data_IF_641825916569
#
_entry.id   IF_641825916569
#
_cell.length_a   1.000
_cell.length_b   1.000
_cell.length_c   1.000
_cell.angle_alpha   90.00
_cell.angle_beta   90.00
_cell.angle_gamma   90.00
#
_symmetry.space_group_name_H-M   'P 1'
#
loop_
_entity.id
_entity.type
_entity.pdbx_description
1 polymer ?
#
# COMPACT_ATOMS: atom_id res chain seq x y z
N UNK A 1 4.59 -21.39 -40.04
CA UNK A 1 4.16 -23.02 -39.32
C UNK A 1 4.76 -22.70 -38.23
N UNK A 2 3.94 -23.06 -37.15
CA UNK A 2 3.81 -22.48 -35.70
C UNK A 2 5.06 -23.78 -35.53
N UNK A 3 6.24 -23.33 -34.59
CA UNK A 3 6.86 -24.87 -33.87
C UNK A 3 6.83 -24.43 -32.40
N UNK A 4 5.14 -24.85 -32.47
CA UNK A 4 4.98 -24.43 -30.97
C UNK A 4 5.33 -25.30 -29.77
N UNK A 5 6.80 -25.58 -29.72
CA UNK A 5 7.92 -26.51 -28.36
C UNK A 5 7.66 -25.61 -27.05
N UNK A 6 6.89 -26.05 -26.47
CA UNK A 6 6.72 -25.90 -25.31
C UNK A 6 7.62 -26.18 -24.28
N UNK A 7 8.67 -25.41 -24.60
CA UNK A 7 10.36 -25.50 -23.83
C UNK A 7 9.63 -25.26 -22.14
N UNK A 8 9.68 -25.46 -21.54
CA UNK A 8 9.36 -24.94 -20.02
C UNK A 8 9.31 -23.88 -19.68
N UNK A 9 8.83 -22.91 -19.38
CA UNK A 9 8.81 -21.84 -18.31
C UNK A 9 9.71 -20.71 -19.20
N UNK A 10 9.91 -20.61 -20.38
CA UNK A 10 10.29 -19.29 -21.30
C UNK A 10 9.76 -18.70 -22.33
N UNK A 11 8.78 -17.04 -22.21
CA UNK A 11 8.44 -16.58 -22.52
C UNK A 11 9.60 -15.72 -23.53
N UNK A 12 9.24 -15.79 -25.17
CA UNK A 12 10.05 -14.88 -26.06
C UNK A 12 8.84 -14.13 -26.51
N UNK A 13 9.03 -12.29 -26.73
CA UNK A 13 8.61 -11.69 -27.47
C UNK A 13 9.27 -10.71 -28.14
N UNK A 14 8.39 -10.28 -29.41
CA UNK A 14 9.59 -9.12 -30.18
C UNK A 14 8.39 -7.77 -29.71
N UNK A 15 9.72 -6.60 -29.70
CA UNK A 15 9.10 -5.44 -29.13
C UNK A 15 10.15 -4.23 -29.57
N UNK A 16 9.57 -3.22 -29.56
CA UNK A 16 10.33 -1.78 -30.47
C UNK A 16 10.91 -1.12 -29.87
N UNK A 17 11.05 -0.73 -28.45
CA UNK A 17 11.34 -0.24 -27.34
C UNK A 17 12.59 -1.11 -26.81
N UNK A 18 14.28 -0.44 -26.69
CA UNK A 18 14.91 -0.75 -26.64
C UNK A 18 14.74 -1.23 -24.92
N UNK A 19 15.83 -2.33 -24.37
CA UNK A 19 16.17 -2.44 -22.78
C UNK A 19 16.50 -1.21 -21.70
N UNK A 20 15.89 -1.06 -21.16
CA UNK A 20 15.81 0.32 -19.95
C UNK A 20 17.55 0.59 -19.25
N UNK A 21 17.70 -0.59 -19.13
CA UNK A 21 19.06 -0.60 -18.03
C UNK A 21 20.44 -1.25 -18.68
N UNK A 22 20.12 -1.95 -19.54
CA UNK A 22 22.01 -1.71 -20.37
C UNK A 22 22.25 -2.72 -21.82
N UNK A 23 22.55 -2.35 -22.24
CA UNK A 23 23.20 -2.86 -23.83
C UNK A 23 24.46 -3.22 -23.72
N UNK A 24 24.76 -4.18 -24.51
CA UNK A 24 25.85 -5.13 -24.80
C UNK A 24 26.27 -5.25 -26.32
N UNK A 25 27.49 -4.85 -27.03
CA UNK A 25 27.44 -4.62 -28.12
C UNK A 25 28.97 -5.45 -28.57
N UNK A 26 29.02 -7.02 -29.07
CA UNK A 26 29.76 -7.79 -29.39
C UNK A 26 30.45 -7.51 -30.27
N UNK A 27 31.56 -6.82 -31.21
CA UNK A 27 31.84 -6.73 -32.35
C UNK A 27 33.15 -8.14 -32.94
N UNK A 28 33.09 -8.22 -33.84
CA UNK A 28 34.33 -9.49 -34.85
C UNK A 28 33.93 -11.08 -33.41
N UNK A 29 32.42 -11.17 -33.77
CA UNK A 29 32.15 -11.99 -32.71
C UNK A 29 32.36 -13.94 -33.21
N UNK A 30 33.17 -13.72 -34.72
CA UNK A 30 33.48 -14.82 -35.02
C UNK A 30 34.45 -15.11 -33.95
N UNK A 31 35.85 -14.21 -33.68
CA UNK A 31 36.72 -14.30 -33.83
C UNK A 31 36.50 -14.80 -32.04
N UNK A 32 35.98 -13.82 -30.97
CA UNK A 32 35.80 -14.34 -29.92
C UNK A 32 35.20 -15.61 -29.52
N UNK A 33 34.44 -16.25 -30.47
CA UNK A 33 33.92 -17.41 -30.19
C UNK A 33 34.94 -18.68 -30.50
N UNK A 34 35.90 -18.28 -31.26
CA UNK A 34 37.64 -18.92 -32.04
C UNK A 34 38.22 -19.29 -31.05
N UNK A 35 38.31 -18.21 -29.76
CA UNK A 35 39.27 -18.14 -28.91
C UNK A 35 39.46 -19.33 -28.02
N UNK A 36 38.41 -19.65 -27.58
CA UNK A 36 38.27 -20.63 -27.26
C UNK A 36 37.68 -20.51 -25.26
N UNK A 37 37.04 -19.35 -25.16
CA UNK A 37 36.58 -18.75 -24.18
C UNK A 37 35.31 -19.76 -23.90
N UNK A 38 35.37 -19.99 -21.86
CA UNK A 38 33.91 -20.31 -22.15
C UNK A 38 33.22 -19.21 -21.93
N UNK A 39 33.48 -18.23 -21.63
CA UNK A 39 32.77 -16.95 -20.89
C UNK A 39 33.47 -15.74 -21.14
N UNK A 40 32.31 -14.85 -21.64
CA UNK A 40 32.79 -13.10 -21.58
C UNK A 40 31.64 -12.48 -20.84
N UNK A 41 32.80 -11.64 -19.86
CA UNK A 41 31.75 -10.66 -18.34
C UNK A 41 31.80 -9.10 -19.17
N UNK A 42 30.41 -8.64 -19.43
CA UNK A 42 30.30 -7.19 -20.05
C UNK A 42 30.86 -6.64 -18.62
N UNK A 43 31.08 -5.18 -18.84
CA UNK A 43 30.75 -3.78 -18.45
C UNK A 43 30.03 -4.25 -16.66
N UNK A 44 30.20 -3.21 -15.82
CA UNK A 44 28.96 -3.57 -14.61
C UNK A 44 28.24 -2.20 -15.37
N UNK A 45 27.19 -2.63 -14.57
CA UNK A 45 25.92 -1.52 -14.97
C UNK A 45 25.02 -1.45 -13.66
N UNK A 46 24.56 -0.36 -13.00
CA UNK A 46 23.79 -0.17 -12.11
C UNK A 46 21.68 0.21 -12.28
N UNK A 47 21.04 -0.78 -11.52
CA UNK A 47 19.78 -1.56 -11.93
C UNK A 47 19.21 -1.67 -11.01
N UNK A 48 18.38 -1.08 -10.29
CA UNK A 48 17.33 -1.61 -8.89
C UNK A 48 18.60 -1.38 -7.87
N UNK A 49 19.02 -0.84 -7.55
CA UNK A 49 20.20 -0.67 -6.47
C UNK A 49 21.23 -1.40 -6.23
N UNK A 50 21.36 -2.35 -7.44
CA UNK A 50 22.38 -3.38 -7.23
C UNK A 50 23.59 -3.01 -8.45
N UNK A 51 24.67 -3.95 -8.55
CA UNK A 51 25.49 -3.42 -9.41
C UNK A 51 25.43 -4.84 -10.35
N UNK A 52 25.51 -4.82 -11.77
CA UNK A 52 25.34 -6.09 -12.34
C UNK A 52 26.19 -6.38 -13.45
N UNK A 53 26.18 -7.53 -14.20
CA UNK A 53 27.08 -7.88 -15.37
C UNK A 53 26.39 -8.68 -16.05
N UNK A 54 26.31 -8.62 -17.63
CA UNK A 54 25.97 -9.76 -18.19
C UNK A 54 27.10 -10.87 -18.49
N UNK A 55 26.83 -12.50 -18.57
CA UNK A 55 27.75 -13.41 -18.56
C UNK A 55 27.34 -14.09 -19.82
N UNK A 56 28.37 -13.88 -21.07
CA UNK A 56 27.96 -14.36 -22.37
C UNK A 56 29.20 -15.79 -22.24
N UNK A 57 28.44 -16.68 -22.83
CA UNK A 57 28.57 -17.85 -23.68
C UNK A 57 28.81 -17.98 -24.64
N UNK A 58 29.79 -17.64 -25.66
CA UNK A 58 29.29 -17.37 -26.93
C UNK A 58 29.39 -18.90 -27.62
N UNK A 59 29.56 -20.20 -27.40
CA UNK A 59 29.50 -20.90 -28.28
C UNK A 59 28.63 -22.11 -26.74
N UNK A 60 28.22 -21.78 -26.09
CA UNK A 60 27.02 -21.99 -24.78
C UNK A 60 27.78 -22.61 -23.32
N UNK A 61 26.83 -22.57 -22.75
CA UNK A 61 27.04 -22.89 -21.38
C UNK A 61 27.01 -24.63 -21.18
N UNK A 62 27.78 -25.40 -21.75
CA UNK A 62 27.87 -27.04 -21.70
C UNK A 62 27.62 -27.11 -19.92
N UNK A 63 27.96 -26.57 -18.84
CA UNK A 63 28.16 -26.98 -17.97
C UNK A 63 25.88 -27.09 -17.42
N UNK A 64 25.50 -26.20 -17.78
CA UNK A 64 24.04 -26.31 -17.81
C UNK A 64 23.61 -26.47 -18.64
N UNK A 65 23.84 -27.33 -20.12
CA UNK A 65 23.02 -27.91 -21.20
C UNK A 65 22.41 -26.53 -22.19
N UNK A 66 23.49 -26.37 -22.12
CA UNK A 66 23.67 -25.02 -23.34
C UNK A 66 24.42 -25.17 -25.01
N UNK A 67 24.73 -26.67 -24.75
CA UNK A 67 25.71 -26.86 -26.26
C UNK A 67 24.58 -27.16 -27.22
N UNK A 68 24.85 -26.11 -28.19
CA UNK A 68 24.35 -25.46 -29.40
C UNK A 68 23.59 -24.44 -29.33
N UNK A 69 24.02 -23.72 -28.00
CA UNK A 69 22.87 -22.23 -27.67
C UNK A 69 24.09 -21.34 -27.51
N UNK A 70 23.32 -20.15 -27.46
CA UNK A 70 24.21 -18.55 -26.86
C UNK A 70 23.41 -18.66 -25.82
N UNK A 71 24.27 -18.78 -24.62
CA UNK A 71 24.01 -18.38 -23.41
C UNK A 71 24.19 -17.43 -22.56
N UNK A 72 23.56 -16.34 -22.11
CA UNK A 72 23.14 -15.18 -21.52
C UNK A 72 22.73 -15.39 -19.88
N UNK A 73 23.61 -14.76 -19.30
CA UNK A 73 23.22 -15.01 -17.48
C UNK A 73 23.60 -13.13 -17.00
N UNK A 74 22.27 -12.98 -16.11
CA UNK A 74 22.94 -11.86 -15.07
C UNK A 74 22.84 -12.31 -14.07
N UNK A 75 24.30 -11.22 -13.66
CA UNK A 75 25.55 -11.49 -12.41
C UNK A 75 25.02 -10.57 -11.49
N UNK A 76 25.10 -10.61 -10.20
CA UNK A 76 25.20 -9.36 -8.88
C UNK A 76 26.79 -9.64 -8.86
N UNK A 77 27.16 -8.33 -9.19
CA UNK A 77 28.50 -7.79 -9.01
C UNK A 77 28.52 -6.74 -7.81
N UNK A 78 29.89 -6.78 -7.25
CA UNK A 78 30.37 -6.33 -5.89
C UNK A 78 29.79 -6.79 -5.08
N UNK A 79 29.59 -7.76 -4.70
CA UNK A 79 29.25 -8.97 -3.69
C UNK A 79 29.63 -9.10 -2.41
N UNK A 80 30.93 -8.60 -1.91
CA UNK A 80 31.82 -8.32 -1.29
C UNK A 80 31.22 -7.13 -0.37
N UNK A 81 30.56 -6.25 -0.71
CA UNK A 81 30.18 -5.26 -0.28
C UNK A 81 28.32 -5.76 0.29
N UNK A 82 28.45 -6.33 0.07
CA UNK A 82 26.92 -7.03 0.70
C UNK A 82 27.11 -7.78 1.86
N UNK A 83 26.27 -7.51 3.33
CA UNK A 83 26.24 -8.58 4.27
C UNK A 83 26.11 -9.72 4.06
N UNK A 84 26.64 -10.63 5.05
CA UNK A 84 27.21 -12.22 4.39
C UNK A 84 25.48 -13.13 4.32
N UNK A 85 24.78 -12.14 5.15
CA UNK A 85 23.05 -13.14 4.58
C UNK A 85 22.18 -11.83 3.72
N UNK A 86 22.60 -10.92 2.70
CA UNK A 86 22.23 -10.77 1.42
C UNK A 86 21.30 -11.39 0.65
N UNK A 87 19.96 -10.89 0.45
CA UNK A 87 19.29 -11.38 -0.67
C UNK A 87 18.75 -10.47 -1.28
N UNK A 88 19.16 -10.65 -2.42
CA UNK A 88 18.22 -10.01 -3.67
C UNK A 88 17.51 -10.60 -4.57
N UNK A 89 15.93 -10.14 -4.50
CA UNK A 89 14.64 -10.60 -4.98
C UNK A 89 14.45 -10.10 -6.68
N UNK A 90 14.83 -10.23 -7.99
CA UNK A 90 14.44 -9.59 -9.00
C UNK A 90 13.79 -10.47 -9.54
N UNK A 91 12.72 -9.47 -10.71
CA UNK A 91 12.53 -9.94 -12.10
C UNK A 91 13.59 -9.17 -12.91
N UNK A 92 13.56 -10.02 -14.21
CA UNK A 92 14.84 -9.81 -14.94
C UNK A 92 14.23 -10.21 -16.50
N UNK A 93 14.98 -9.56 -17.58
CA UNK A 93 14.57 -9.87 -19.19
C UNK A 93 15.57 -9.58 -19.88
N UNK A 94 16.26 -10.57 -20.49
CA UNK A 94 17.29 -10.48 -21.32
C UNK A 94 16.99 -9.99 -22.89
N UNK A 95 17.97 -9.55 -23.58
CA UNK A 95 17.36 -9.23 -24.77
C UNK A 95 18.30 -10.02 -25.98
N UNK A 96 18.18 -9.56 -26.91
CA UNK A 96 18.77 -9.73 -27.97
C UNK A 96 18.37 -8.71 -29.29
N UNK A 97 19.09 -7.62 -30.16
CA UNK A 97 18.66 -7.08 -31.09
C UNK A 97 18.80 -7.56 -32.46
N UNK A 98 17.51 -7.41 -33.37
CA UNK A 98 17.19 -7.79 -34.81
C UNK A 98 18.01 -6.40 -35.51
N UNK A 99 18.62 -6.57 -35.78
CA UNK A 99 19.62 -5.33 -36.36
C UNK A 99 18.86 -4.86 -37.73
N UNK A 100 17.99 -6.11 -38.66
CA UNK A 100 17.25 -5.63 -39.53
C UNK A 100 15.82 -5.08 -39.60
N UNK A 101 15.32 -5.35 -38.71
CA UNK A 101 14.03 -5.07 -38.23
C UNK A 101 13.91 -4.04 -37.09
N UNK A 102 15.20 -3.67 -36.55
CA UNK A 102 15.51 -2.85 -35.48
C UNK A 102 14.26 -3.21 -34.36
N UNK A 103 14.63 -4.63 -33.79
CA UNK A 103 13.56 -5.11 -32.97
C UNK A 103 13.99 -5.96 -31.75
N UNK A 104 13.70 -5.92 -31.02
CA UNK A 104 14.11 -6.50 -29.72
C UNK A 104 13.38 -7.90 -29.77
N UNK A 105 14.51 -9.03 -29.64
CA UNK A 105 13.83 -10.23 -28.70
C UNK A 105 14.02 -10.14 -27.52
N UNK A 106 12.72 -10.33 -26.57
CA UNK A 106 12.68 -9.92 -25.20
C UNK A 106 12.95 -11.68 -25.01
N UNK A 107 13.24 -12.22 -23.72
CA UNK A 107 13.79 -13.14 -23.02
C UNK A 107 13.11 -13.11 -22.09
N UNK A 108 12.40 -14.18 -21.08
CA UNK A 108 12.11 -13.66 -19.43
C UNK A 108 11.50 -15.14 -19.39
N UNK A 109 10.84 -15.16 -17.75
CA UNK A 109 10.54 -16.36 -17.29
C UNK A 109 9.03 -15.97 -17.54
N UNK A 110 8.44 -17.13 -17.79
CA UNK A 110 6.87 -16.72 -18.65
C UNK A 110 5.75 -17.45 -17.65
N UNK A 111 6.06 -17.23 -16.25
CA UNK A 111 5.18 -17.14 -14.96
C UNK A 111 5.61 -16.24 -14.59
N UNK A 112 6.66 -15.05 -14.89
CA UNK A 112 7.24 -13.97 -13.89
C UNK A 112 7.81 -14.31 -12.92
N UNK A 113 8.15 -15.27 -12.79
CA UNK A 113 9.15 -15.84 -11.85
C UNK A 113 10.23 -14.48 -11.22
N UNK A 114 10.38 -14.49 -10.19
CA UNK A 114 11.38 -13.83 -9.24
C UNK A 114 12.68 -14.62 -8.68
N UNK A 115 14.01 -14.09 -8.92
CA UNK A 115 14.83 -14.94 -8.69
C UNK A 115 15.47 -14.33 -7.75
N UNK A 116 15.50 -15.28 -7.00
CA UNK A 116 16.50 -14.71 -5.46
C UNK A 116 18.25 -14.82 -5.70
N UNK A 117 18.82 -13.82 -5.76
CA UNK A 117 20.03 -13.92 -5.57
C UNK A 117 20.46 -13.95 -4.03
N UNK A 118 21.66 -14.40 -3.70
CA UNK A 118 22.41 -14.87 -2.62
C UNK A 118 23.54 -14.80 -2.23
N UNK A 119 23.96 -15.17 -1.72
CA UNK A 119 25.68 -15.75 -1.11
C UNK A 119 25.88 -17.24 -1.87
N UNK A 120 25.45 -17.72 -2.41
CA UNK A 120 25.40 -19.20 -2.73
C UNK A 120 25.22 -18.95 -4.34
N UNK A 121 24.03 -18.44 -4.88
CA UNK A 121 23.40 -18.10 -6.03
C UNK A 121 23.54 -16.63 -6.58
N UNK A 122 24.35 -16.51 -7.34
CA UNK A 122 24.64 -14.45 -7.58
C UNK A 122 24.36 -14.62 -9.51
N UNK A 123 24.01 -15.84 -9.77
CA UNK A 123 23.95 -15.55 -11.65
C UNK A 123 22.79 -17.02 -11.79
N UNK A 124 21.54 -16.16 -12.77
CA UNK A 124 20.71 -16.43 -13.12
C UNK A 124 20.57 -15.85 -14.56
N UNK A 125 20.08 -16.61 -14.99
CA UNK A 125 19.61 -16.40 -17.18
C UNK A 125 19.30 -17.56 -17.55
N UNK A 126 19.81 -17.87 -19.06
CA UNK A 126 19.42 -19.05 -20.02
C UNK A 126 20.48 -19.94 -20.58
N UNK A 127 20.85 -20.80 -20.18
CA UNK A 127 21.67 -21.84 -20.87
C UNK A 127 21.63 -21.99 -22.53
N UNK A 128 19.98 -21.80 -22.65
CA UNK A 128 19.52 -21.61 -24.21
C UNK A 128 18.77 -20.72 -24.56
N UNK A 129 19.51 -19.59 -24.22
CA UNK A 129 18.72 -18.10 -24.98
C UNK A 129 18.32 -18.27 -26.11
N UNK A 130 19.11 -18.68 -27.14
CA UNK A 130 18.73 -18.57 -28.81
C UNK A 130 19.64 -19.67 -29.70
N UNK A 131 18.94 -20.45 -30.00
CA UNK A 131 19.96 -21.88 -31.27
C UNK A 131 21.45 -21.07 -31.92
N UNK A 132 22.20 -21.45 -31.81
CA UNK A 132 23.54 -20.71 -33.10
C UNK A 132 22.64 -21.03 -34.01
N UNK A 133 21.92 -21.81 -34.68
CA UNK A 133 21.40 -21.90 -35.74
C UNK A 133 20.39 -20.68 -36.15
N UNK A 134 19.83 -20.34 -35.16
CA UNK A 134 18.76 -19.26 -35.28
C UNK A 134 19.52 -17.60 -35.27
N UNK A 135 20.98 -17.68 -34.66
CA UNK A 135 21.88 -16.72 -34.01
C UNK A 135 22.72 -16.50 -35.38
N UNK A 136 23.09 -17.70 -36.30
CA UNK A 136 23.44 -17.57 -37.49
C UNK A 136 22.92 -17.03 -38.75
N UNK A 137 21.66 -17.52 -38.56
CA UNK A 137 20.81 -17.13 -40.09
C UNK A 137 20.92 -15.79 -40.03
N UNK A 138 21.10 -15.07 -41.02
CA UNK A 138 21.35 -13.74 -41.07
C UNK A 138 20.00 -13.28 -41.44
N UNK A 139 18.90 -13.91 -41.92
CA UNK A 139 17.49 -13.08 -41.86
C UNK A 139 17.06 -13.03 -40.95
N UNK A 140 17.46 -13.29 -39.49
CA UNK A 140 17.15 -13.07 -38.40
C UNK A 140 17.81 -11.96 -37.64
N UNK A 141 18.84 -11.49 -38.01
CA UNK A 141 18.82 -10.07 -37.79
C UNK A 141 19.74 -9.83 -36.83
N UNK A 142 20.29 -11.05 -36.00
CA UNK A 142 20.70 -11.30 -34.71
C UNK A 142 22.46 -10.89 -34.67
N UNK A 143 23.20 -11.48 -35.79
CA UNK A 143 24.24 -11.66 -36.13
C UNK A 143 24.32 -10.81 -37.51
N UNK A 144 25.13 -9.48 -37.72
CA UNK A 144 24.72 -8.49 -38.97
C UNK A 144 26.77 -7.87 -38.99
N UNK A 145 27.41 -8.57 -40.19
CA UNK A 145 28.58 -7.59 -39.64
C UNK A 145 29.86 -8.52 -38.93
N UNK A 146 29.39 -9.45 -38.39
CA UNK A 146 30.28 -10.39 -37.89
C UNK A 146 30.02 -9.23 -36.02
N UNK A 147 29.13 -8.47 -35.76
CA UNK A 147 27.91 -7.54 -34.89
C UNK A 147 27.21 -8.65 -34.24
N UNK A 148 26.88 -8.73 -32.77
CA UNK A 148 25.56 -8.75 -32.20
C UNK A 148 25.78 -7.64 -30.85
N UNK A 149 24.11 -7.85 -30.88
CA UNK A 149 23.65 -7.01 -29.52
C UNK A 149 22.92 -7.70 -28.85
N UNK A 150 23.52 -7.72 -27.03
CA UNK A 150 22.47 -8.05 -26.12
C UNK A 150 21.99 -6.87 -25.15
N UNK A 151 20.90 -7.06 -24.11
CA UNK A 151 20.89 -6.55 -23.18
C UNK A 151 19.96 -6.88 -21.98
N UNK A 152 19.62 -6.18 -21.00
CA UNK A 152 18.76 -6.16 -20.12
C UNK A 152 18.49 -5.46 -19.30
N UNK A 153 17.38 -6.13 -18.74
CA UNK A 153 16.24 -5.08 -17.47
C UNK A 153 16.59 -5.69 -16.56
N UNK A 154 16.26 -5.03 -15.45
CA UNK A 154 16.29 -5.78 -14.00
C UNK A 154 15.65 -4.77 -13.16
N UNK A 155 14.55 -5.74 -12.51
CA UNK A 155 13.49 -4.86 -11.49
C UNK A 155 13.60 -5.44 -9.69
N UNK A 156 13.79 -4.71 -9.25
CA UNK A 156 13.70 -5.13 -7.76
C UNK A 156 12.28 -5.59 -7.56
N UNK A 157 12.21 -6.47 -6.56
CA UNK A 157 10.60 -7.25 -5.71
C UNK A 157 11.16 -7.23 -4.52
N UNK A 158 10.77 -5.81 -4.38
CA UNK A 158 10.66 -5.26 -2.11
C UNK A 158 9.48 -6.45 -1.69
N UNK A 159 9.70 -6.99 -0.87
CA UNK A 159 8.29 -7.39 0.19
C UNK A 159 7.82 -5.71 1.00
N UNK A 160 7.78 -5.20 0.84
CA UNK A 160 6.56 -3.84 1.45
C UNK A 160 5.31 -3.92 1.56
N UNK A 161 4.70 -5.18 1.67
CA UNK A 161 3.14 -5.72 2.26
C UNK A 161 3.09 -4.33 3.40
N UNK A 162 2.25 -3.52 2.50
CA UNK A 162 1.57 -2.36 3.77
C UNK A 162 0.31 -3.52 4.08
N UNK A 163 -0.26 -3.61 4.99
CA UNK A 163 -1.72 -3.94 5.42
C UNK A 163 -2.32 -3.55 6.53
N UNK A 164 -3.74 -3.50 6.80
CA UNK A 164 -4.09 -2.89 8.04
C UNK A 164 -5.63 -3.67 8.08
N UNK A 165 -5.95 -3.69 9.57
CA UNK A 165 -7.14 -4.40 10.49
C UNK A 165 -8.06 -3.35 10.61
N UNK A 166 -9.14 -3.04 10.26
CA UNK A 166 -10.32 -2.94 11.16
C UNK A 166 -11.46 -3.85 11.68
N UNK A 167 -11.42 -3.38 13.14
CA UNK A 167 -11.74 -4.28 14.15
C UNK A 167 -13.01 -3.30 14.51
N UNK A 168 -14.00 -3.99 15.05
CA UNK A 168 -15.29 -3.22 16.03
C UNK A 168 -14.67 -3.26 16.89
N UNK A 169 -14.63 -2.43 17.93
CA UNK A 169 -14.67 -3.30 19.65
C UNK A 169 -16.18 -2.23 20.38
N UNK A 170 -16.55 -3.77 20.21
CA UNK A 170 -17.99 -3.59 21.48
C UNK A 170 -17.50 -3.35 22.69
N UNK A 171 -18.36 -2.51 23.44
CA UNK A 171 -18.32 -2.19 24.99
C UNK A 171 -16.92 -2.15 25.35
N UNK A 172 -16.46 -0.26 24.71
CA UNK A 172 -15.14 -0.51 25.00
C UNK A 172 -14.40 0.10 26.25
N UNK A 173 -13.38 0.07 27.02
CA UNK A 173 -13.44 0.81 28.41
C UNK A 173 -14.19 1.93 28.60
N UNK A 174 -14.26 2.50 29.73
CA UNK A 174 -14.66 3.59 29.81
C UNK A 174 -15.63 4.42 28.65
N UNK A 175 -16.73 3.60 28.62
CA UNK A 175 -16.90 3.87 27.27
C UNK A 175 -18.31 5.68 27.19
N UNK A 176 -18.40 6.14 28.36
CA UNK A 176 -18.95 7.08 28.72
C UNK A 176 -18.44 8.31 29.19
N UNK A 177 -19.39 9.17 28.46
CA UNK A 177 -18.44 10.92 28.64
C UNK A 177 -19.70 11.06 29.37
N UNK A 178 -18.99 11.75 30.32
CA UNK A 178 -20.42 12.11 30.97
C UNK A 178 -19.74 13.41 31.02
N UNK A 179 -20.75 15.15 30.91
CA UNK A 179 -20.80 16.47 30.99
C UNK A 179 -21.86 16.82 31.94
N UNK A 180 -21.46 17.34 33.66
CA UNK A 180 -21.97 18.23 34.22
C UNK A 180 -21.91 19.52 34.23
N UNK A 181 -22.92 20.69 33.96
CA UNK A 181 -22.83 21.69 33.61
C UNK A 181 -23.52 22.05 35.26
N UNK A 182 -22.58 22.95 35.84
CA UNK A 182 -23.25 23.38 36.93
C UNK A 182 -23.63 25.34 36.94
N UNK A 183 -24.23 25.86 37.53
CA UNK A 183 -25.12 27.04 36.95
C UNK A 183 -25.59 27.47 35.87
N UNK A 184 -26.67 26.11 35.84
CA UNK A 184 -27.07 26.11 34.82
C UNK A 184 -27.78 27.10 33.55
N UNK A 185 -28.46 28.26 34.94
CA UNK A 185 -29.24 29.11 34.44
C UNK A 185 -28.57 30.57 33.97
N UNK A 186 -27.33 30.32 34.40
CA UNK A 186 -25.81 31.80 34.37
C UNK A 186 -25.42 31.29 33.01
N UNK A 187 -25.39 30.21 32.53
CA UNK A 187 -24.91 29.87 30.81
C UNK A 187 -25.76 30.76 29.85
N UNK A 188 -24.39 31.32 29.47
CA UNK A 188 -24.76 32.65 28.13
C UNK A 188 -24.11 32.12 27.22
N UNK A 189 -23.16 31.36 27.07
CA UNK A 189 -22.49 30.67 25.70
C UNK A 189 -23.44 30.09 24.74
N UNK A 190 -22.87 30.20 23.56
CA UNK A 190 -23.81 29.68 22.80
C UNK A 190 -23.75 28.40 22.34
N UNK A 191 -23.06 27.85 22.55
CA UNK A 191 -22.41 26.53 23.05
C UNK A 191 -21.01 25.98 24.45
N UNK A 192 -21.37 24.77 24.74
CA UNK A 192 -20.30 24.29 26.00
C UNK A 192 -19.75 22.99 25.32
N UNK A 193 -18.52 22.59 26.11
CA UNK A 193 -18.12 21.65 25.31
C UNK A 193 -17.34 20.87 26.19
N UNK A 194 -17.43 19.59 26.74
CA UNK A 194 -16.86 18.46 27.56
C UNK A 194 -15.42 18.44 27.68
N UNK A 195 -15.05 17.52 28.32
CA UNK A 195 -13.16 17.43 28.35
C UNK A 195 -13.24 16.37 27.02
N UNK A 196 -12.61 16.49 26.57
CA UNK A 196 -11.76 15.22 25.62
C UNK A 196 -12.04 13.84 26.40
N UNK A 197 -12.56 13.12 25.77
CA UNK A 197 -12.28 11.37 26.08
C UNK A 197 -11.66 10.59 24.75
N UNK A 198 -10.98 9.69 25.77
CA UNK A 198 -10.21 8.59 24.72
C UNK A 198 -11.10 7.24 24.94
N UNK A 199 -12.52 7.05 23.88
CA UNK A 199 -13.13 6.16 23.63
C UNK A 199 -12.43 4.78 22.54
N UNK A 200 -12.26 3.73 23.09
CA UNK A 200 -11.36 2.84 21.35
C UNK A 200 -9.75 3.31 21.48
N UNK A 201 -9.80 3.92 20.52
CA UNK A 201 -8.70 4.43 19.79
C UNK A 201 -9.14 5.89 19.49
N UNK A 202 -9.69 6.28 19.47
CA UNK A 202 -10.97 8.03 19.10
C UNK A 202 -10.71 8.49 20.31
N UNK A 203 -10.56 9.71 19.92
CA UNK A 203 -10.92 11.09 21.37
C UNK A 203 -12.35 11.85 20.79
N UNK A 204 -13.50 11.56 21.49
CA UNK A 204 -13.99 12.15 21.91
C UNK A 204 -14.94 13.00 22.83
N UNK A 205 -16.00 14.28 22.40
CA UNK A 205 -16.21 15.36 23.01
C UNK A 205 -17.82 15.44 22.65
N UNK A 206 -18.23 15.76 23.65
CA UNK A 206 -19.73 16.45 23.93
C UNK A 206 -19.70 17.66 23.56
N UNK A 207 -20.97 18.38 22.82
CA UNK A 207 -21.33 19.88 22.54
C UNK A 207 -22.37 20.07 22.71
N UNK A 208 -22.90 20.72 23.54
CA UNK A 208 -23.88 21.17 24.30
C UNK A 208 -24.40 22.57 23.95
N UNK A 209 -25.79 22.71 23.34
CA UNK A 209 -26.24 24.13 23.16
C UNK A 209 -27.28 24.55 23.65
N UNK A 210 -26.99 24.72 25.30
CA UNK A 210 -28.29 25.12 26.11
C UNK A 210 -29.81 25.39 26.16
N UNK A 211 -29.40 26.50 24.69
CA UNK A 211 -30.35 27.34 24.40
C UNK A 211 -30.87 27.20 22.75
N UNK A 212 -30.53 25.77 22.59
CA UNK A 212 -30.76 25.42 20.87
C UNK A 212 -29.72 25.44 19.93
N UNK A 213 -29.45 25.25 18.74
CA UNK A 213 -28.36 25.51 17.80
C UNK A 213 -29.25 25.81 16.50
N UNK A 214 -29.13 26.16 15.73
CA UNK A 214 -29.04 27.00 14.19
C UNK A 214 -30.93 27.24 14.43
N UNK A 215 -32.20 26.25 13.51
CA UNK A 215 -33.64 26.51 13.59
C UNK A 215 -34.22 26.23 15.20
N UNK A 216 -33.50 25.68 16.13
CA UNK A 216 -33.83 25.31 17.28
C UNK A 216 -33.70 26.09 18.37
N UNK A 217 -32.99 27.64 18.32
CA UNK A 217 -32.77 28.77 19.23
C UNK A 217 -33.91 28.74 19.79
N UNK A 218 -33.66 29.31 21.12
CA UNK A 218 -34.55 28.96 22.27
C UNK A 218 -35.73 28.46 22.09
N UNK A 219 -36.04 27.25 21.60
CA UNK A 219 -36.49 25.71 21.37
C UNK A 219 -36.60 24.57 22.32
N UNK A 220 -35.42 24.41 22.14
CA UNK A 220 -34.99 22.84 22.35
C UNK A 220 -33.42 22.88 23.09
N UNK A 221 -32.88 22.53 23.76
CA UNK A 221 -31.66 22.11 23.59
C UNK A 221 -30.76 20.77 22.79
N UNK A 222 -29.59 21.77 22.37
CA UNK A 222 -29.08 21.12 20.81
C UNK A 222 -27.77 19.85 22.08
N UNK A 223 -27.61 18.68 21.43
CA UNK A 223 -26.62 17.79 21.97
C UNK A 223 -25.98 17.14 20.96
N UNK A 224 -24.61 17.00 21.02
CA UNK A 224 -24.12 16.19 19.40
C UNK A 224 -22.86 15.60 20.37
N UNK A 225 -22.20 14.34 19.48
CA UNK A 225 -21.02 14.08 19.61
C UNK A 225 -20.01 14.25 18.89
N UNK A 226 -18.90 14.51 19.35
CA UNK A 226 -17.90 15.22 17.85
C UNK A 226 -16.31 13.66 17.96
N UNK A 227 -16.55 13.81 17.19
CA UNK A 227 -14.90 12.97 16.65
C UNK A 227 -13.80 14.31 16.77
N UNK A 228 -13.40 14.41 17.74
CA UNK A 228 -11.86 15.41 17.75
C UNK A 228 -10.93 15.28 16.41
N UNK A 229 -10.68 14.43 16.02
CA UNK A 229 -9.60 14.33 15.12
C UNK A 229 -10.11 14.38 13.76
N UNK A 230 -11.59 14.32 13.48
CA UNK A 230 -12.13 13.94 12.53
C UNK A 230 -11.23 14.84 11.13
N UNK A 231 -11.06 15.57 11.40
CA UNK A 231 -10.57 17.05 10.29
C UNK A 231 -9.03 16.32 9.72
N UNK A 232 -8.47 15.73 10.73
CA UNK A 232 -7.14 15.47 10.18
C UNK A 232 -7.34 13.85 9.90
N UNK A 233 -8.49 13.53 9.16
CA UNK A 233 -8.44 12.06 9.16
C UNK A 233 -8.24 11.99 7.09
N UNK A 234 -7.65 11.29 6.16
CA UNK A 234 -7.42 11.12 5.18
C UNK A 234 -8.61 11.34 4.62
N UNK A 235 -8.52 11.83 3.17
CA UNK A 235 -10.20 12.27 2.28
C UNK A 235 -11.43 11.01 2.56
N UNK A 236 -10.61 9.62 2.26
CA UNK A 236 -11.65 8.74 2.58
C UNK A 236 -11.92 7.62 3.48
N UNK A 237 -11.03 8.24 4.85
CA UNK A 237 -10.62 7.68 6.05
C UNK A 237 -12.27 7.51 6.80
N UNK A 238 -13.19 6.93 7.80
CA UNK A 238 -14.18 6.93 8.27
C UNK A 238 -13.74 6.54 9.77
N UNK A 239 -14.80 6.70 10.65
CA UNK A 239 -14.76 6.30 12.33
C UNK A 239 -16.09 5.82 12.16
N UNK A 240 -16.68 4.62 12.38
CA UNK A 240 -17.30 4.24 12.46
C UNK A 240 -17.96 4.10 14.04
N UNK A 241 -19.15 5.05 15.01
CA UNK A 241 -19.39 4.49 16.06
C UNK A 241 -20.95 4.54 15.84
N UNK A 242 -21.16 3.37 17.35
CA UNK A 242 -22.68 3.37 17.74
C UNK A 242 -22.99 4.04 19.15
N UNK A 243 -23.67 4.75 19.34
CA UNK A 243 -23.68 5.60 20.60
C UNK A 243 -25.28 5.89 20.83
N UNK A 244 -25.29 6.28 22.32
CA UNK A 244 -26.76 6.65 22.95
C UNK A 244 -26.00 8.12 23.51
N UNK A 245 -26.74 8.99 23.22
CA UNK A 245 -26.98 10.31 23.92
C UNK A 245 -27.82 10.88 24.91
N UNK A 246 -27.79 11.33 25.96
CA UNK A 246 -28.63 11.40 27.04
C UNK A 246 -28.64 12.83 28.08
N UNK A 247 -29.89 12.90 27.98
CA UNK A 247 -30.06 14.43 28.99
C UNK A 247 -30.43 13.27 30.47
N UNK A 248 -29.65 13.60 31.63
CA UNK A 248 -30.19 12.61 32.22
C UNK A 248 -31.29 13.13 33.73
N UNK A 249 -32.31 12.53 33.99
CA UNK A 249 -33.04 12.88 34.62
C UNK A 249 -32.57 12.83 36.01
N UNK A 250 -32.15 12.91 36.89
CA UNK A 250 -31.60 12.63 38.60
C UNK A 250 -32.49 12.84 39.60
N UNK A 251 -33.61 12.18 39.38
CA UNK A 251 -34.69 12.42 40.55
C UNK A 251 -35.15 10.73 40.63
N UNK A 252 -35.82 10.15 39.06
CA UNK A 252 -36.18 8.84 39.04
C UNK A 252 -35.97 8.02 37.90
N UNK A 253 -34.87 8.11 37.16
CA UNK A 253 -33.77 7.61 36.51
C UNK A 253 -34.29 7.70 35.00
N UNK A 254 -35.83 8.52 34.80
CA UNK A 254 -36.27 8.27 33.55
C UNK A 254 -35.18 9.21 32.82
N UNK A 255 -34.51 8.71 32.12
CA UNK A 255 -33.40 9.64 31.14
C UNK A 255 -34.25 10.14 30.04
N UNK A 256 -33.93 11.43 29.42
CA UNK A 256 -33.97 11.27 27.83
C UNK A 256 -32.87 11.00 27.04
N UNK A 257 -33.14 9.71 26.29
CA UNK A 257 -32.26 9.44 25.48
C UNK A 257 -32.58 8.74 24.13
N UNK A 258 -31.37 8.74 23.05
CA UNK A 258 -31.77 8.30 22.07
C UNK A 258 -30.16 7.76 20.95
N UNK A 259 -30.28 6.52 20.23
CA UNK A 259 -29.13 5.65 20.29
C UNK A 259 -29.04 6.45 18.47
N UNK A 260 -27.77 6.52 18.62
CA UNK A 260 -27.22 6.74 17.02
C UNK A 260 -26.11 6.07 16.10
N UNK A 261 -26.21 5.40 14.72
CA UNK A 261 -25.37 4.71 14.33
C UNK A 261 -24.49 5.64 13.25
N UNK A 262 -23.18 6.19 13.37
CA UNK A 262 -22.68 7.43 12.78
C UNK A 262 -21.35 6.82 11.90
N UNK A 263 -21.10 7.07 10.60
CA UNK A 263 -19.42 7.35 10.47
C UNK A 263 -19.16 8.96 10.49
N UNK A 264 -18.03 8.78 11.07
CA UNK A 264 -17.68 9.97 10.94
C UNK A 264 -16.04 10.66 10.08
N UNK A 265 -16.00 11.42 9.74
CA UNK A 265 -15.23 11.66 8.63
C UNK A 265 -14.86 13.46 8.64
N UNK A 266 -13.40 13.53 8.29
CA UNK A 266 -13.59 14.95 8.04
C UNK A 266 -14.49 15.96 7.34
N UNK A 267 -15.53 15.49 6.54
CA UNK A 267 -16.64 16.02 6.17
C UNK A 267 -18.24 15.99 7.32
N UNK A 268 -17.61 14.64 8.21
CA UNK A 268 -19.13 14.51 9.40
C UNK A 268 -18.02 14.76 10.26
N UNK A 269 -18.05 15.69 10.93
CA UNK A 269 -16.92 15.62 12.02
C UNK A 269 -17.75 15.49 13.04
N UNK A 270 -18.82 15.81 13.62
CA UNK A 270 -19.86 15.33 14.52
C UNK A 270 -21.15 15.17 14.40
N UNK A 271 -22.19 14.72 14.87
CA UNK A 271 -23.36 14.52 14.68
C UNK A 271 -24.40 14.09 16.05
N UNK A 272 -25.69 14.31 16.44
CA UNK A 272 -26.84 14.62 17.15
C UNK A 272 -27.98 14.98 16.96
N UNK A 273 -28.69 16.03 17.93
CA UNK A 273 -30.11 15.93 17.41
C UNK A 273 -30.12 17.68 18.11
N UNK A 274 -30.16 18.42 16.80
CA UNK A 274 -30.35 20.17 17.08
C UNK A 274 -31.40 20.09 17.98
N UNK A 275 -32.39 19.30 18.44
CA UNK A 275 -33.63 19.36 19.24
C UNK A 275 -33.72 17.88 20.10
N UNK A 276 -32.40 17.72 21.03
CA UNK A 276 -32.70 16.83 22.00
C UNK A 276 -34.13 16.87 23.21
N UNK A 277 -33.73 17.96 23.41
CA UNK A 277 -35.43 18.38 24.50
C UNK A 277 -35.64 19.58 24.35
N UNK A 278 -37.36 19.99 24.37
CA UNK A 278 -37.35 20.93 24.30
C UNK A 278 -37.04 21.83 25.62
N UNK A 279 -36.92 23.21 25.77
CA UNK A 279 -36.54 24.02 26.57
C UNK A 279 -37.79 23.85 27.72
N UNK A 280 -39.25 23.98 27.28
CA UNK A 280 -40.29 23.76 28.42
C UNK A 280 -40.31 22.69 29.37
N UNK A 281 -39.71 21.43 28.11
CA UNK A 281 -39.69 20.11 29.55
C UNK A 281 -38.66 20.20 29.96
N UNK A 282 -37.07 20.71 29.42
CA UNK A 282 -35.81 20.74 30.13
C UNK A 282 -36.04 21.66 32.09
N UNK A 283 -37.14 22.82 31.77
CA UNK A 283 -37.50 23.58 32.60
C UNK A 283 -38.44 23.25 33.65
N UNK A 284 -38.91 21.93 33.64
CA UNK A 284 -40.31 22.05 33.91
C UNK A 284 -39.58 21.06 35.58
N UNK A 285 -39.51 21.34 36.51
CA UNK A 285 -38.65 21.28 37.99
C UNK A 285 -39.43 19.45 38.54
N UNK A 286 -40.94 19.45 38.08
CA UNK A 286 -41.48 18.09 38.06
C UNK A 286 -40.57 16.80 37.03
N UNK A 287 -40.09 17.28 36.39
CA UNK A 287 -38.94 16.15 34.97
C UNK A 287 -37.94 16.30 35.80
N UNK A 288 -37.13 16.86 36.71
CA UNK A 288 -36.01 16.51 37.66
C UNK A 288 -34.90 16.44 36.07
N UNK A 289 -34.81 16.92 34.68
CA UNK A 289 -33.47 17.14 34.38
C UNK A 289 -32.45 18.22 35.13
N UNK A 290 -33.14 19.15 35.41
CA UNK A 290 -32.54 20.00 35.96
C UNK A 290 -32.31 20.23 37.68
N UNK A 291 -31.42 19.77 38.31
CA UNK A 291 -31.56 19.43 40.04
C UNK A 291 -30.46 20.45 40.05
N UNK A 292 -30.31 21.12 41.48
CA UNK A 292 -29.78 22.20 42.40
C UNK A 292 -28.59 23.02 41.07
N UNK A 293 -30.13 23.88 39.93
CA UNK A 293 -29.72 24.60 38.86
C UNK A 293 -27.65 23.84 38.24
N UNK A 294 -28.47 22.55 38.33
CA UNK A 294 -27.23 21.51 37.28
C UNK A 294 -27.98 20.87 36.27
N UNK A 295 -27.33 20.86 35.32
CA UNK A 295 -27.67 19.64 33.75
C UNK A 295 -26.59 18.51 33.77
N UNK A 296 -26.87 17.52 33.81
CA UNK A 296 -26.03 16.27 33.26
C UNK A 296 -26.45 15.88 32.12
N UNK A 297 -25.41 15.73 31.12
CA UNK A 297 -25.57 14.74 29.91
C UNK A 297 -24.75 14.12 29.51
N UNK A 298 -25.01 13.10 28.77
CA UNK A 298 -23.94 11.97 28.83
C UNK A 298 -23.84 11.29 26.89
N UNK A 299 -23.09 10.37 26.51
CA UNK A 299 -22.70 9.99 25.37
C UNK A 299 -21.84 8.80 26.00
N UNK A 300 -22.88 7.47 25.97
CA UNK A 300 -22.08 5.94 26.04
C UNK A 300 -21.82 5.62 24.68
N UNK A 301 -20.99 5.21 24.16
CA UNK A 301 -20.57 4.65 22.48
C UNK A 301 -20.20 3.24 23.11
N UNK A 302 -21.66 2.43 22.53
CA UNK A 302 -21.30 0.86 22.47
C UNK A 302 -20.72 0.20 21.54
N UNK A 303 -20.09 0.71 20.59
CA UNK A 303 -19.55 0.24 19.41
C UNK A 303 -18.81 1.21 18.91
N UNK A 304 -17.34 1.11 18.38
CA UNK A 304 -16.61 2.17 17.99
C UNK A 304 -15.60 1.18 16.87
N UNK A 305 -15.29 1.72 15.45
CA UNK A 305 -14.11 1.30 14.41
C UNK A 305 -12.52 1.21 14.98
N UNK A 306 -11.70 0.59 14.87
CA UNK A 306 -10.13 0.45 15.28
C UNK A 306 -10.04 0.65 13.72
N UNK A 307 -8.75 1.00 13.59
CA UNK A 307 -8.00 0.77 11.98
C UNK A 307 -6.38 0.40 12.65
N UNK A 308 -5.78 -0.52 12.57
CA UNK A 308 -4.59 -0.93 13.06
C UNK A 308 -4.07 -1.01 11.64
N UNK A 309 -2.34 -0.44 11.47
CA UNK A 309 -1.70 -0.70 10.07
C UNK A 309 -0.80 -1.12 10.61
N UNK A 310 0.04 -1.96 9.77
CA UNK A 310 1.51 -2.20 9.85
C UNK A 310 2.13 -2.61 8.81
N UNK A 311 3.33 -1.66 9.26
CA UNK A 311 3.92 -1.40 8.02
C UNK A 311 5.91 -2.37 8.04
#
# INVERSE_FOLDING_TARGET
MDDNSKKLGIRRTIRDFPPAHYLFKVESFSLLAKTGVDKYESDVFEAAGYKWRLSLYPNGDNKSNGSGFISLYLVIDETENLPHTWEVNVSFRLFMLDQIRDKYLTIEDADGAVKRFHWMKTEWGFAQLLSLESFNNTSNGYLIGDCCIFGAEVFLMERNCKWECLSMIKEPEDNTITFKMDNFSKLDKKYYESSVHTIGDSKWKLTVYPKGNVKFKGKALSLFLELVEAEKLPPKRKVYAEYKLRVRNQINGNHMEFTVERWFSATSVNWGYPQFIALKLLHDASKGYIVYDSLIVEAEIALVSKVKRFS
#
